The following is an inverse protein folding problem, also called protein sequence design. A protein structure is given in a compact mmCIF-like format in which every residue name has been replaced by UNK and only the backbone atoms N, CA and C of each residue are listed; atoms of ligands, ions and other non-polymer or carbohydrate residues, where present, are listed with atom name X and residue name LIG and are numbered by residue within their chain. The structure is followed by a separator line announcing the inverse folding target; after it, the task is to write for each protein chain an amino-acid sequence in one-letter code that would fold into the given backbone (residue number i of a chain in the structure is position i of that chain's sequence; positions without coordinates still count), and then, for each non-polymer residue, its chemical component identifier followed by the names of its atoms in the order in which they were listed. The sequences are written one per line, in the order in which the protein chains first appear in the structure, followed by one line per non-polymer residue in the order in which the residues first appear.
data_IF_042750061865
#
_entry.id   IF_042750061865
#
_cell.length_a   1.000
_cell.length_b   1.000
_cell.length_c   1.000
_cell.angle_alpha   90.00
_cell.angle_beta   90.00
_cell.angle_gamma   90.00
#
_symmetry.space_group_name_H-M   'P 1'
#
loop_
_entity.id
_entity.type
_entity.pdbx_description
1 polymer ?
#
# COMPACT_ATOMS: atom_id res chain seq x y z
N UNK A 1 19.95 -42.86 9.07
CA UNK A 1 20.12 -42.52 7.45
C UNK A 1 18.69 -41.58 7.74
N UNK A 2 18.74 -39.96 8.23
CA UNK A 2 18.33 -39.19 8.03
C UNK A 2 18.13 -38.29 6.37
N UNK A 3 16.58 -38.72 5.78
CA UNK A 3 16.43 -37.96 4.62
C UNK A 3 16.47 -36.36 4.48
N UNK A 4 17.22 -35.79 4.36
CA UNK A 4 16.97 -34.54 4.08
C UNK A 4 15.63 -34.30 3.57
N UNK A 5 14.80 -33.30 3.39
CA UNK A 5 13.66 -32.45 3.37
C UNK A 5 13.92 -32.45 1.71
N UNK A 6 13.26 -31.97 0.77
CA UNK A 6 13.33 -31.44 -0.41
C UNK A 6 13.70 -30.47 -0.48
N UNK A 7 14.55 -29.27 -1.11
CA UNK A 7 14.71 -27.59 -0.68
C UNK A 7 13.45 -27.11 -1.77
N UNK A 8 13.53 -26.36 -1.01
CA UNK A 8 11.95 -25.58 -1.35
C UNK A 8 12.72 -24.98 -2.88
N UNK A 9 12.94 -24.57 -3.83
CA UNK A 9 13.03 -24.00 -5.02
C UNK A 9 12.48 -22.72 -5.02
N UNK A 10 12.98 -21.70 -4.21
CA UNK A 10 12.06 -20.44 -4.45
C UNK A 10 11.83 -20.20 -5.72
N UNK A 11 10.89 -19.84 -5.93
CA UNK A 11 9.98 -19.70 -7.21
C UNK A 11 10.31 -18.46 -6.90
N UNK A 12 11.24 -17.67 -8.10
CA UNK A 12 11.87 -16.52 -8.70
C UNK A 12 10.93 -16.56 -9.18
N UNK A 13 9.21 -16.11 -9.40
CA UNK A 13 8.34 -16.09 -10.34
C UNK A 13 9.22 -14.72 -11.18
N UNK A 14 9.92 -15.28 -12.44
CA UNK A 14 9.82 -13.90 -13.95
C UNK A 14 8.77 -13.62 -13.77
N UNK A 15 8.42 -12.43 -13.37
CA UNK A 15 7.52 -11.12 -14.42
C UNK A 15 6.34 -11.76 -14.62
N UNK A 16 5.39 -12.07 -13.70
CA UNK A 16 3.49 -12.78 -14.61
C UNK A 16 3.39 -11.26 -14.29
N UNK A 17 2.80 -10.92 -16.20
CA UNK A 17 2.09 -9.86 -16.17
C UNK A 17 0.61 -9.85 -15.14
N UNK A 18 0.59 -8.97 -14.43
CA UNK A 18 -1.17 -9.12 -13.72
C UNK A 18 -1.99 -8.23 -14.56
N UNK A 19 -2.89 -9.07 -14.84
CA UNK A 19 -4.15 -8.29 -15.87
C UNK A 19 -5.42 -8.10 -14.87
N UNK A 20 -5.61 -6.94 -14.84
CA UNK A 20 -6.60 -6.32 -14.32
C UNK A 20 -7.98 -7.22 -14.35
N UNK A 21 -8.98 -7.05 -13.28
CA UNK A 21 -10.08 -8.16 -13.33
C UNK A 21 -10.98 -6.69 -13.24
N UNK A 22 -12.29 -6.70 -14.23
CA UNK A 22 -13.26 -5.66 -14.07
C UNK A 22 -13.97 -6.23 -12.80
N UNK A 23 -14.67 -5.51 -11.35
CA UNK A 23 -15.21 -5.88 -10.01
C UNK A 23 -16.44 -5.28 -10.46
N UNK A 24 -16.47 -3.83 -11.33
CA UNK A 24 -17.93 -3.12 -12.15
C UNK A 24 -17.33 -2.33 -12.45
N UNK A 25 -18.45 -1.86 -13.68
CA UNK A 25 -18.28 -0.94 -14.96
C UNK A 25 -17.06 -0.01 -14.56
N UNK A 26 -15.86 0.13 -15.22
CA UNK A 26 -15.01 1.07 -15.25
C UNK A 26 -13.86 0.77 -13.87
N UNK A 27 -14.06 0.17 -12.46
CA UNK A 27 -13.01 -0.01 -11.63
C UNK A 27 -12.59 -1.98 -11.74
N UNK A 28 -11.12 -1.98 -11.66
CA UNK A 28 -10.74 -3.01 -12.05
C UNK A 28 -10.42 -3.42 -10.50
N UNK A 29 -9.80 -5.05 -10.15
CA UNK A 29 -9.37 -5.75 -9.26
C UNK A 29 -7.92 -5.55 -9.94
N UNK A 30 -6.44 -5.20 -8.79
CA UNK A 30 -5.37 -4.87 -9.82
C UNK A 30 -4.24 -5.54 -8.73
N UNK A 31 -4.26 -6.83 -8.66
CA UNK A 31 -3.46 -7.24 -7.41
C UNK A 31 -4.18 -6.96 -5.80
N UNK A 32 -3.01 -6.37 -5.08
CA UNK A 32 -3.87 -5.70 -3.83
C UNK A 32 -4.61 -4.51 -4.04
N UNK A 33 -4.87 -3.63 -5.35
CA UNK A 33 -5.41 -2.36 -5.58
C UNK A 33 -6.42 -2.89 -6.21
N UNK A 34 -7.35 -1.11 -6.80
CA UNK A 34 -8.45 -0.95 -6.83
C UNK A 34 -7.54 0.27 -8.44
N UNK A 35 -7.69 -0.44 -9.45
CA UNK A 35 -7.08 0.28 -10.62
C UNK A 35 -8.48 1.15 -11.04
N UNK A 36 -8.69 2.39 -11.12
CA UNK A 36 -9.72 3.08 -12.02
C UNK A 36 -9.10 3.92 -13.64
N UNK A 37 -9.15 2.88 -14.78
CA UNK A 37 -8.03 3.54 -15.82
C UNK A 37 -8.64 5.07 -16.44
N UNK A 38 -10.05 5.14 -16.08
CA UNK A 38 -10.95 6.46 -16.85
C UNK A 38 -10.00 7.94 -16.10
N UNK A 39 -9.54 7.58 -14.70
CA UNK A 39 -8.99 8.64 -13.74
C UNK A 39 -7.15 8.35 -13.80
N UNK A 40 -6.82 7.40 -14.18
CA UNK A 40 -5.45 6.90 -14.42
C UNK A 40 -5.17 6.87 -12.83
N UNK A 41 -6.09 6.09 -12.12
CA UNK A 41 -5.77 6.06 -10.42
C UNK A 41 -5.70 5.03 -9.99
N UNK A 42 -4.75 4.83 -8.84
CA UNK A 42 -4.34 3.30 -8.20
C UNK A 42 -4.91 3.47 -6.99
N UNK A 43 -5.44 2.68 -6.24
CA UNK A 43 -6.19 2.95 -4.89
C UNK A 43 -5.79 1.47 -4.01
N UNK A 44 -4.86 2.29 -2.93
CA UNK A 44 -4.55 1.07 -1.77
C UNK A 44 -5.06 1.69 -0.34
N UNK A 45 -5.28 0.62 0.10
CA UNK A 45 -6.03 0.50 1.53
C UNK A 45 -5.34 -0.24 2.51
N UNK A 46 -5.54 -0.13 4.41
CA UNK A 46 -5.44 -1.03 4.91
C UNK A 46 -3.99 -1.68 4.96
N UNK A 47 -2.73 -0.81 4.56
CA UNK A 47 -1.79 -1.76 4.65
C UNK A 47 -0.94 -2.32 5.30
N UNK A 48 -1.50 -1.79 6.98
CA UNK A 48 -1.24 -2.19 8.19
C UNK A 48 0.20 -2.40 8.39
N UNK A 49 0.96 -1.12 8.02
CA UNK A 49 2.36 -0.88 8.18
C UNK A 49 3.16 -0.87 9.44
N UNK A 50 3.91 -1.79 9.99
CA UNK A 50 4.52 -1.80 11.56
C UNK A 50 3.69 -2.97 12.31
N UNK A 51 2.67 -3.96 11.58
CA UNK A 51 2.33 -4.81 12.74
C UNK A 51 2.50 -5.50 13.03
N UNK A 52 3.67 -6.17 12.78
CA UNK A 52 4.69 -7.22 13.21
C UNK A 52 5.24 -6.26 14.55
N UNK A 53 5.92 -5.00 14.97
CA UNK A 53 6.64 -4.95 16.16
C UNK A 53 5.91 -4.24 16.85
N UNK A 54 4.03 -3.97 16.46
CA UNK A 54 3.78 -4.04 17.77
C UNK A 54 3.22 -5.56 18.51
N UNK A 55 3.18 -6.68 17.71
CA UNK A 55 3.32 -7.83 18.01
C UNK A 55 4.40 -8.17 18.94
N UNK A 56 5.78 -7.93 18.49
CA UNK A 56 6.81 -7.59 19.69
C UNK A 56 7.28 -7.18 20.12
N UNK A 57 6.46 -6.15 20.57
CA UNK A 57 6.64 -5.04 21.89
C UNK A 57 5.42 -5.65 22.77
N UNK A 58 4.56 -6.76 22.64
CA UNK A 58 3.88 -7.41 23.19
C UNK A 58 4.49 -9.04 23.84
N UNK A 59 5.43 -9.08 23.56
CA UNK A 59 6.42 -9.92 23.45
C UNK A 59 5.82 -11.76 22.53
N UNK A 60 4.81 -10.96 21.59
CA UNK A 60 4.86 -12.26 20.55
C UNK A 60 5.74 -12.34 19.48
N UNK A 61 6.13 -13.25 19.07
CA UNK A 61 7.72 -12.88 18.60
C UNK A 61 7.09 -13.08 16.74
N UNK A 62 7.00 -12.05 16.06
CA UNK A 62 5.99 -12.10 14.65
C UNK A 62 7.61 -11.65 13.54
N UNK A 63 7.58 -12.47 12.55
CA UNK A 63 9.03 -12.07 11.48
C UNK A 63 8.38 -10.80 10.90
N UNK A 64 9.39 -10.31 10.55
CA UNK A 64 8.92 -8.65 9.81
C UNK A 64 9.09 -9.28 8.03
N UNK A 65 7.52 -9.65 7.79
CA UNK A 65 7.43 -9.98 6.21
C UNK A 65 6.32 -9.08 5.57
N UNK A 66 5.25 -8.35 6.47
CA UNK A 66 4.44 -7.61 6.13
C UNK A 66 4.95 -6.46 4.35
N UNK A 67 5.52 -5.94 5.29
CA UNK A 67 5.97 -4.70 4.28
C UNK A 67 7.17 -4.83 2.69
N UNK A 68 7.74 -6.38 3.54
CA UNK A 68 8.32 -6.63 1.95
C UNK A 68 7.47 -7.56 0.87
N UNK A 69 6.12 -7.92 1.51
CA UNK A 69 5.07 -8.37 0.67
C UNK A 69 4.57 -7.43 0.14
N UNK A 70 4.24 -6.32 0.69
CA UNK A 70 3.39 -4.93 -0.14
C UNK A 70 4.40 -4.60 -1.25
N UNK A 71 5.90 -4.73 -0.73
CA UNK A 71 6.48 -4.38 -1.89
C UNK A 71 6.44 -5.28 -3.51
N UNK A 72 6.36 -6.53 -2.84
CA UNK A 72 6.38 -7.94 -4.00
C UNK A 72 4.93 -7.51 -4.83
N UNK A 73 3.92 -7.22 -3.68
CA UNK A 73 2.85 -6.81 -4.90
C UNK A 73 2.99 -5.52 -5.77
N UNK A 74 3.39 -4.28 -5.40
CA UNK A 74 3.70 -3.17 -6.05
C UNK A 74 4.24 -3.56 -7.22
N UNK A 75 5.68 -4.01 -6.68
CA UNK A 75 6.36 -4.72 -8.17
C UNK A 75 5.45 -4.86 -9.09
N UNK A 76 4.71 -6.02 -8.91
CA UNK A 76 4.40 -6.84 -9.53
C UNK A 76 2.93 -5.84 -10.31
N UNK A 77 2.57 -5.08 -9.82
CA UNK A 77 1.70 -3.99 -10.48
C UNK A 77 2.25 -2.90 -11.15
N UNK A 78 3.58 -2.62 -10.68
CA UNK A 78 4.19 -1.46 -11.44
C UNK A 78 4.98 -2.41 -12.98
N UNK A 79 5.33 -3.77 -12.77
CA UNK A 79 5.66 -4.36 -14.25
C UNK A 79 4.25 -4.77 -15.45
N UNK A 80 2.89 -4.03 -14.42
CA UNK A 80 2.29 -4.43 -15.46
C UNK A 80 1.94 -3.08 -15.67
N UNK A 81 1.75 -1.64 -15.12
CA UNK A 81 1.20 -0.45 -15.29
C UNK A 81 2.35 0.25 -14.72
N UNK A 82 3.42 1.13 -15.67
CA UNK A 82 4.61 1.53 -14.98
C UNK A 82 4.30 2.64 -14.48
N UNK A 83 3.25 3.72 -14.60
CA UNK A 83 3.24 4.90 -14.17
C UNK A 83 1.51 5.16 -13.82
N UNK A 84 1.48 5.82 -12.94
CA UNK A 84 -0.37 6.01 -12.66
C UNK A 84 -0.29 7.91 -12.66
N UNK A 85 -1.49 8.75 -12.91
CA UNK A 85 -1.51 9.71 -12.51
C UNK A 85 -1.73 10.09 -11.29
N UNK A 86 -2.56 9.16 -10.37
CA UNK A 86 -2.34 9.37 -9.40
C UNK A 86 -2.52 7.96 -8.43
N UNK A 87 -1.79 8.05 -7.06
CA UNK A 87 -2.06 7.31 -6.27
C UNK A 87 -2.72 7.73 -5.18
N UNK A 88 -3.81 6.55 -4.39
CA UNK A 88 -4.10 7.23 -3.11
C UNK A 88 -3.91 5.79 -2.28
N UNK A 89 -3.34 6.40 -1.17
CA UNK A 89 -3.44 5.65 -0.20
C UNK A 89 -4.57 5.90 0.52
N UNK A 90 -5.60 4.74 0.99
CA UNK A 90 -6.82 5.21 1.38
C UNK A 90 -6.77 4.59 2.97
N UNK A 91 -6.05 4.83 3.94
CA UNK A 91 -6.26 4.90 5.06
C UNK A 91 -5.73 3.99 5.77
N UNK A 92 -5.42 3.47 7.09
CA UNK A 92 -4.87 2.66 7.69
C UNK A 92 -3.26 1.90 7.53
N UNK A 93 -2.68 3.12 6.62
CA UNK A 93 -1.17 2.84 6.16
C UNK A 93 -0.33 1.84 7.01
N UNK A 94 -0.65 3.01 8.78
CA UNK A 94 0.16 2.33 9.62
C UNK A 94 -0.40 1.67 10.59
N UNK A 95 -0.17 0.58 11.23
CA UNK A 95 -1.15 -0.13 12.10
C UNK A 95 -1.55 0.41 13.37
N UNK A 96 -0.16 1.07 14.20
CA UNK A 96 -0.45 1.45 15.62
C UNK A 96 -1.20 2.48 15.78
N UNK A 97 -2.05 2.80 16.81
CA UNK A 97 -2.53 4.15 17.10
C UNK A 97 -1.48 5.24 17.93
N UNK A 98 -1.76 5.96 17.79
CA UNK A 98 -1.23 7.26 18.06
C UNK A 98 0.43 7.50 17.11
N UNK A 99 1.59 7.95 18.34
CA UNK A 99 2.45 7.98 16.90
C UNK A 99 3.71 6.81 16.68
N UNK A 100 3.87 7.05 15.18
CA UNK A 100 4.42 5.98 14.69
C UNK A 100 5.86 5.65 15.15
N UNK A 101 6.08 4.55 15.20
CA UNK A 101 7.46 3.89 15.83
C UNK A 101 8.32 3.74 14.66
N UNK A 102 9.60 3.56 15.05
CA UNK A 102 10.60 3.55 14.25
C UNK A 102 10.50 2.78 13.06
N UNK A 103 9.97 1.85 13.03
CA UNK A 103 9.72 0.75 12.04
C UNK A 103 8.38 1.30 11.05
N UNK A 104 7.38 2.07 11.55
CA UNK A 104 6.34 2.46 10.98
C UNK A 104 6.74 3.60 10.26
N UNK A 105 7.70 4.71 10.50
CA UNK A 105 8.33 5.86 9.90
C UNK A 105 9.33 5.44 8.97
N UNK A 106 10.30 4.48 8.94
CA UNK A 106 10.83 3.94 8.04
C UNK A 106 9.80 3.49 6.47
N UNK A 107 9.36 2.55 7.19
CA UNK A 107 8.30 1.53 5.83
C UNK A 107 7.59 2.92 5.61
N UNK A 108 6.57 3.37 5.96
CA UNK A 108 6.09 4.47 5.19
C UNK A 108 6.84 5.56 4.19
N UNK A 109 8.04 5.63 4.52
CA UNK A 109 8.77 6.54 3.90
C UNK A 109 8.97 5.92 2.41
N UNK A 110 9.62 4.69 2.64
CA UNK A 110 10.41 3.72 2.05
C UNK A 110 9.22 3.45 0.67
N UNK A 111 7.53 3.37 1.00
CA UNK A 111 6.45 3.06 0.78
C UNK A 111 6.39 4.39 -0.32
N UNK A 112 6.65 5.68 -0.05
CA UNK A 112 6.07 6.57 -0.04
C UNK A 112 7.12 7.30 -1.29
N UNK A 113 8.52 7.19 -1.38
CA UNK A 113 9.60 7.02 -2.05
C UNK A 113 9.14 6.34 -3.07
N UNK A 114 8.64 4.48 -3.21
CA UNK A 114 8.61 3.87 -3.77
C UNK A 114 7.55 4.30 -5.02
N UNK A 115 6.41 4.59 -3.97
CA UNK A 115 5.26 5.28 -4.63
C UNK A 115 5.51 6.70 -6.18
N UNK A 116 6.42 7.27 -5.27
CA UNK A 116 7.06 8.46 -6.18
C UNK A 116 7.28 8.10 -7.39
N UNK A 117 7.92 7.03 -7.50
CA UNK A 117 8.93 6.61 -8.98
C UNK A 117 7.82 6.64 -10.01
N UNK A 118 6.83 6.06 -9.43
CA UNK A 118 5.22 5.89 -10.32
C UNK A 118 4.08 6.68 -10.70
N UNK A 119 4.01 7.68 -9.96
CA UNK A 119 3.05 8.20 -10.09
C UNK A 119 3.40 10.09 -9.86
N UNK A 120 2.06 10.66 -10.55
CA UNK A 120 2.66 12.84 -10.51
C UNK A 120 2.18 12.51 -9.14
N UNK A 121 1.23 11.71 -8.42
CA UNK A 121 0.89 12.25 -7.49
C UNK A 121 0.23 11.60 -6.60
N UNK A 122 0.71 11.77 -5.23
CA UNK A 122 0.17 10.81 -4.12
C UNK A 122 -0.82 11.57 -3.05
N UNK A 123 -1.70 10.46 -2.78
CA UNK A 123 -2.76 11.51 -2.17
C UNK A 123 -2.74 10.82 -0.74
N UNK A 124 -2.50 10.68 0.63
CA UNK A 124 -3.24 10.17 1.64
C UNK A 124 -4.68 10.09 2.32
N UNK A 125 -5.69 9.38 2.21
CA UNK A 125 -6.59 9.41 3.25
C UNK A 125 -6.38 9.19 4.31
N UNK A 126 -6.78 9.62 5.28
CA UNK A 126 -6.52 9.41 6.60
C UNK A 126 -7.37 8.93 7.10
N UNK A 127 -7.08 6.99 7.74
CA UNK A 127 -7.52 6.16 8.32
C UNK A 127 -7.84 6.44 9.72
N UNK A 128 -8.47 5.91 10.73
CA UNK A 128 -8.21 5.90 12.37
C UNK A 128 -7.36 5.67 13.12
N UNK A 129 -5.94 4.42 12.66
CA UNK A 129 -5.28 4.13 12.54
C UNK A 129 -3.91 5.26 12.23
N UNK A 130 -4.46 6.29 11.63
CA UNK A 130 -3.50 7.44 10.77
C UNK A 130 -3.43 8.72 11.63
N UNK A 131 -3.67 8.61 12.71
CA UNK A 131 -3.62 10.30 14.00
C UNK A 131 -2.45 10.86 13.36
N UNK A 132 -1.23 10.18 13.55
CA UNK A 132 0.33 10.29 13.63
C UNK A 132 1.03 10.68 12.25
N UNK A 133 0.23 10.11 11.18
CA UNK A 133 0.31 10.59 9.54
C UNK A 133 1.14 12.19 9.19
N UNK A 134 0.93 12.69 9.92
CA UNK A 134 1.11 14.29 9.35
C UNK A 134 2.19 15.01 9.50
N UNK A 135 3.30 14.38 10.22
CA UNK A 135 4.74 14.92 9.79
C UNK A 135 5.33 13.95 9.06
N UNK A 136 4.83 12.51 8.98
CA UNK A 136 5.78 11.94 7.50
C UNK A 136 5.07 12.47 6.35
N UNK A 137 3.83 12.85 6.05
CA UNK A 137 3.27 13.78 4.70
C UNK A 137 3.99 14.51 4.73
N UNK A 138 3.92 15.60 5.88
CA UNK A 138 4.98 16.85 5.26
C UNK A 138 5.97 16.37 5.23
N UNK A 139 6.87 15.73 5.98
CA UNK A 139 8.25 15.23 5.34
C UNK A 139 8.54 14.53 3.92
N UNK A 140 7.29 13.92 3.50
CA UNK A 140 7.31 13.44 1.96
C UNK A 140 7.05 14.29 1.19
N UNK A 141 6.15 15.80 1.54
CA UNK A 141 5.68 16.63 1.12
C UNK A 141 4.38 15.99 0.00
N UNK A 142 3.76 14.83 0.48
CA UNK A 142 2.59 14.83 -0.21
C UNK A 142 1.60 14.87 0.47
N UNK A 143 0.47 14.57 -0.61
CA UNK A 143 -0.69 15.32 0.12
C UNK A 143 -2.28 14.11 1.38
N UNK A 144 -2.46 14.70 2.18
CA UNK A 144 -3.51 14.66 3.01
C UNK A 144 -4.20 14.77 3.36
N UNK A 145 -5.43 14.48 3.49
CA UNK A 145 -6.55 14.69 3.37
C UNK A 145 -7.37 13.52 4.29
N UNK A 146 -8.55 14.33 4.85
CA UNK A 146 -9.24 14.15 6.45
C UNK A 146 -10.21 12.92 6.18
N UNK A 147 -11.14 13.50 5.17
CA UNK A 147 -12.40 13.18 4.59
C UNK A 147 -12.43 12.29 3.70
N UNK A 148 -11.40 12.22 2.23
CA UNK A 148 -11.51 11.96 1.14
C UNK A 148 -11.76 13.03 -0.30
N UNK A 149 -11.89 12.14 -1.09
CA UNK A 149 -11.41 13.22 -2.06
C UNK A 149 -12.58 12.82 -3.44
N UNK A 150 -12.89 13.53 -4.39
CA UNK A 150 -14.03 13.32 -5.15
C UNK A 150 -13.12 13.28 -6.70
N UNK A 151 -13.79 12.08 -7.29
CA UNK A 151 -13.40 11.99 -8.62
C UNK A 151 -14.28 12.37 -9.64
N UNK A 152 -14.27 13.74 -9.85
CA UNK A 152 -15.31 14.39 -10.49
C UNK A 152 -15.82 13.30 -11.93
N UNK A 153 -15.09 13.33 -12.61
CA UNK A 153 -15.22 12.60 -14.24
C UNK A 153 -16.05 11.60 -14.04
N UNK A 154 -16.00 10.39 -13.10
CA UNK A 154 -17.10 9.52 -12.74
C UNK A 154 -17.91 9.72 -11.65
N UNK A 155 -17.92 10.51 -10.36
CA UNK A 155 -18.81 10.83 -10.43
C UNK A 155 -18.86 10.23 -8.81
N UNK A 156 -17.63 9.82 -8.15
CA UNK A 156 -17.44 8.24 -7.49
C UNK A 156 -16.46 9.79 -6.62
N UNK A 157 -16.61 8.98 -5.29
CA UNK A 157 -15.51 9.72 -3.73
C UNK A 157 -14.80 8.65 -3.08
N UNK A 158 -13.72 8.70 -3.32
CA UNK A 158 -12.89 7.90 -2.17
C UNK A 158 -12.86 8.19 -1.26
N UNK A 159 -12.79 7.86 0.28
CA UNK A 159 -12.49 7.74 1.82
C UNK A 159 -12.29 6.13 2.25
N UNK A 160 -11.85 6.59 3.54
CA UNK A 160 -12.11 5.34 4.24
C UNK A 160 -13.26 5.43 5.32
N UNK A 161 -13.96 3.86 5.15
CA UNK A 161 -14.86 3.56 5.95
C UNK A 161 -14.49 3.03 7.35
N UNK A 162 -14.84 3.99 8.24
CA UNK A 162 -14.84 3.33 9.58
C UNK A 162 -16.22 4.03 10.73
#
# INVERSE_FOLDING_TARGET
MWNKPPEKKEHVATGDKIIPVEISPGFYALDLALYIPFEDCLILGDLQLGLEEHYNSQGVFVPRFNFREVKQHLQRIFNSHTHFTTIFLNGDIKHGFGQANNQEWREVIQLLELLSEHADKIIIIKGNHDIALEPIARFAKVKLEKEGVGLDTIHTYVCHGH
#
